data_IF_898255085912
#
_entry.id   IF_898255085912
#
_cell.length_a   1.000
_cell.length_b   1.000
_cell.length_c   1.000
_cell.angle_alpha   90.00
_cell.angle_beta   90.00
_cell.angle_gamma   90.00
#
_symmetry.space_group_name_H-M   'P 1'
#
loop_
_entity.id
_entity.type
_entity.pdbx_description
1 polymer ?
#
# COMPACT_ATOMS: atom_id res chain seq x y z
N UNK A 1 34.48 20.41 18.88
CA UNK A 1 34.50 21.57 17.57
C UNK A 1 34.44 20.93 16.24
N UNK A 2 34.59 19.65 15.93
CA UNK A 2 34.80 18.72 14.82
C UNK A 2 32.84 18.22 14.81
N UNK A 3 32.40 17.49 16.17
CA UNK A 3 32.04 16.88 15.99
C UNK A 3 30.40 17.71 16.18
N UNK A 4 31.05 18.97 17.33
CA UNK A 4 29.47 20.05 16.90
C UNK A 4 28.91 20.15 15.47
N UNK A 5 29.94 20.45 14.55
CA UNK A 5 29.53 21.08 13.14
C UNK A 5 28.60 19.58 12.55
N UNK A 6 29.39 18.40 12.65
CA UNK A 6 29.19 17.38 12.16
C UNK A 6 27.60 17.37 13.05
N UNK A 7 27.55 17.19 14.12
CA UNK A 7 25.86 17.60 14.45
C UNK A 7 24.83 18.16 14.41
N UNK A 8 25.21 19.78 14.10
CA UNK A 8 24.52 21.17 13.44
C UNK A 8 24.22 20.78 12.08
N UNK A 9 25.17 20.16 11.17
CA UNK A 9 24.76 19.81 9.85
C UNK A 9 23.66 18.50 9.83
N UNK A 10 24.08 17.43 10.61
CA UNK A 10 23.08 16.70 10.34
C UNK A 10 21.94 16.62 10.93
N UNK A 11 21.74 17.50 11.85
CA UNK A 11 19.93 18.27 12.64
C UNK A 11 19.35 19.52 11.02
N UNK A 12 20.56 20.13 10.32
CA UNK A 12 19.95 20.79 9.64
C UNK A 12 19.31 20.39 8.20
N UNK A 13 20.06 19.05 7.98
CA UNK A 13 19.94 17.74 6.69
C UNK A 13 18.17 17.22 7.70
N UNK A 14 18.46 16.68 8.20
CA UNK A 14 17.05 15.75 9.13
C UNK A 14 15.93 16.58 9.20
N UNK A 15 16.01 18.38 9.43
CA UNK A 15 14.96 18.95 9.02
C UNK A 15 14.33 19.17 7.90
N UNK A 16 15.50 18.96 7.09
CA UNK A 16 15.14 19.64 5.56
C UNK A 16 14.06 18.17 4.81
N UNK A 17 15.21 17.19 5.40
CA UNK A 17 13.98 15.82 5.27
C UNK A 17 12.50 15.64 6.14
N UNK A 18 12.29 15.54 6.96
CA UNK A 18 11.48 15.54 7.66
C UNK A 18 10.17 17.05 7.01
N UNK A 19 10.86 18.08 6.93
CA UNK A 19 9.55 18.70 6.03
C UNK A 19 9.32 18.07 4.46
N UNK A 20 9.98 17.47 3.48
CA UNK A 20 9.55 16.78 2.58
C UNK A 20 8.99 15.79 2.82
N UNK A 21 9.21 14.98 3.92
CA UNK A 21 8.26 13.43 4.56
C UNK A 21 7.03 14.39 4.59
N UNK A 22 7.09 15.33 5.62
CA UNK A 22 5.79 15.83 6.02
C UNK A 22 4.51 16.59 4.84
N UNK A 23 5.43 17.34 3.91
CA UNK A 23 4.56 17.37 2.63
C UNK A 23 3.95 16.73 1.60
N UNK A 24 5.33 14.77 1.44
CA UNK A 24 4.79 14.02 0.74
C UNK A 24 3.52 13.34 1.64
N UNK A 25 3.68 12.81 2.91
CA UNK A 25 2.51 12.14 3.50
C UNK A 25 1.08 13.02 3.25
N UNK A 26 1.26 14.55 3.22
CA UNK A 26 -0.05 15.28 2.79
C UNK A 26 -0.83 14.84 1.58
N UNK A 27 0.21 15.02 0.74
CA UNK A 27 -0.16 14.52 -0.75
C UNK A 27 -0.32 13.43 -0.82
N UNK A 28 0.00 11.85 -0.19
CA UNK A 28 -0.13 10.11 -0.45
C UNK A 28 -1.61 10.21 0.41
N UNK A 29 -2.04 11.32 1.50
CA UNK A 29 -2.99 10.82 1.99
C UNK A 29 -4.08 11.48 1.39
N UNK A 30 -3.99 12.72 0.61
CA UNK A 30 -5.19 12.86 -0.53
C UNK A 30 -5.16 12.05 -1.55
N UNK A 31 -4.25 11.52 -1.99
CA UNK A 31 -4.11 10.82 -3.53
C UNK A 31 -4.78 9.60 -2.98
N UNK A 32 -4.76 8.61 -2.15
CA UNK A 32 -5.22 7.65 -1.64
C UNK A 32 -7.09 7.39 -1.52
N UNK A 33 -7.11 8.82 -0.81
CA UNK A 33 -9.00 8.60 -0.56
C UNK A 33 -9.15 8.69 -1.91
N UNK A 34 -8.68 9.42 -2.55
CA UNK A 34 -9.41 9.07 -4.20
C UNK A 34 -9.49 7.70 -4.87
N UNK A 35 -8.38 6.83 -4.51
CA UNK A 35 -8.58 5.39 -4.69
C UNK A 35 -8.94 4.33 -4.10
N UNK A 36 -9.67 5.06 -2.74
CA UNK A 36 -10.36 4.06 -1.88
C UNK A 36 -11.65 4.12 -2.01
N UNK A 37 -12.42 5.28 -2.65
CA UNK A 37 -13.47 4.61 -3.06
C UNK A 37 -14.17 4.22 -4.09
N UNK A 38 -13.45 3.74 -5.23
CA UNK A 38 -13.81 3.13 -6.23
C UNK A 38 -13.36 1.15 -5.79
N UNK A 39 -12.40 1.21 -4.71
CA UNK A 39 -12.46 0.15 -4.12
C UNK A 39 -12.89 -0.53 -3.01
N UNK A 40 -14.17 0.06 -2.73
CA UNK A 40 -15.15 0.13 -1.73
C UNK A 40 -14.56 -0.01 -0.25
N UNK A 41 -13.69 1.02 -0.18
CA UNK A 41 -12.99 1.04 1.07
C UNK A 41 -13.25 3.06 1.60
N UNK A 42 -14.27 3.45 1.00
CA UNK A 42 -15.02 4.75 1.28
C UNK A 42 -15.00 5.09 2.74
N UNK A 43 -15.29 4.44 3.64
CA UNK A 43 -15.45 4.03 5.03
C UNK A 43 -13.90 4.06 5.74
N UNK A 44 -12.74 3.91 4.99
CA UNK A 44 -11.32 3.47 5.55
C UNK A 44 -10.84 4.85 5.19
N UNK A 45 -9.79 5.16 6.14
CA UNK A 45 -9.14 6.78 6.65
C UNK A 45 -7.80 5.93 6.41
N UNK A 46 -6.76 6.64 5.64
CA UNK A 46 -5.12 6.51 5.84
C UNK A 46 -4.64 8.07 6.39
N UNK A 47 -3.21 7.74 6.89
CA UNK A 47 -2.63 8.62 7.77
C UNK A 47 -1.10 8.18 8.19
N UNK A 48 -0.42 9.08 7.55
CA UNK A 48 0.97 8.89 7.51
C UNK A 48 1.48 9.36 9.14
N UNK A 49 1.76 8.95 9.75
CA UNK A 49 2.36 9.50 11.09
C UNK A 49 4.07 9.74 11.56
N UNK A 50 3.80 10.86 11.45
CA UNK A 50 5.58 11.45 11.57
C UNK A 50 6.18 11.84 13.04
N UNK A 51 6.78 10.61 13.69
CA UNK A 51 7.24 11.50 15.07
C UNK A 51 9.14 11.79 14.74
N UNK A 52 9.46 12.21 15.51
CA UNK A 52 11.04 12.26 16.08
C UNK A 52 11.35 11.13 17.04
N UNK A 53 12.26 10.49 16.61
CA UNK A 53 13.19 9.72 17.21
C UNK A 53 13.88 10.38 18.31
N UNK A 54 14.36 9.34 19.34
CA UNK A 54 15.18 10.02 20.13
C UNK A 54 16.18 9.97 19.61
N UNK A 55 17.30 10.80 20.13
CA UNK A 55 18.78 11.29 19.47
C UNK A 55 19.67 9.69 19.44
N UNK A 56 19.70 8.98 20.42
CA UNK A 56 20.06 7.23 20.32
C UNK A 56 19.49 7.25 19.10
N UNK A 57 18.39 7.06 18.79
CA UNK A 57 18.15 6.27 17.24
C UNK A 57 18.04 7.21 15.69
N UNK A 58 18.81 7.99 16.21
CA UNK A 58 19.21 8.25 15.16
C UNK A 58 20.05 8.12 13.98
N UNK A 59 19.87 8.40 12.53
CA UNK A 59 20.65 7.15 11.78
C UNK A 59 20.81 8.16 9.92
N UNK A 60 21.79 7.49 9.33
CA UNK A 60 21.28 7.96 7.93
C UNK A 60 20.37 8.12 7.21
N UNK A 61 19.41 7.65 7.71
CA UNK A 61 17.78 8.42 6.69
C UNK A 61 17.11 8.95 8.04
N UNK A 62 17.91 9.74 8.97
CA UNK A 62 17.34 10.82 9.70
C UNK A 62 16.58 10.54 10.69
N UNK A 63 15.94 11.24 11.52
CA UNK A 63 14.87 11.61 12.72
C UNK A 63 14.00 11.02 12.85
N UNK A 64 13.11 10.48 11.74
CA UNK A 64 11.80 10.64 11.96
C UNK A 64 11.90 8.80 12.02
N UNK A 65 10.43 8.91 13.06
CA UNK A 65 9.88 7.48 12.50
C UNK A 65 8.55 7.51 11.77
N UNK A 66 8.31 6.89 10.96
CA UNK A 66 7.35 6.72 9.76
C UNK A 66 5.94 5.62 10.40
N UNK A 67 4.92 5.91 10.24
CA UNK A 67 3.81 4.63 10.63
C UNK A 67 3.00 5.33 9.57
N UNK A 68 2.34 4.28 9.11
CA UNK A 68 1.04 4.25 8.03
C UNK A 68 0.31 3.96 8.54
N UNK A 69 -0.84 4.22 8.96
CA UNK A 69 -1.99 3.81 9.72
C UNK A 69 -3.08 3.95 8.92
N UNK A 70 -4.72 3.15 9.77
CA UNK A 70 -5.54 3.30 8.74
C UNK A 70 -6.50 2.89 9.68
N UNK A 71 -7.61 3.31 9.38
CA UNK A 71 -9.17 3.26 10.30
C UNK A 71 -9.96 2.87 9.49
N UNK A 72 -10.64 1.81 9.70
CA UNK A 72 -11.13 0.85 8.55
C UNK A 72 -13.07 1.31 8.63
N UNK A 73 -13.25 2.21 9.67
CA UNK A 73 -14.25 2.91 9.84
C UNK A 73 -14.52 4.08 10.94
N UNK A 74 -15.47 5.01 10.07
CA UNK A 74 -15.38 6.08 11.25
C UNK A 74 -16.15 6.13 12.63
N UNK A 75 -14.88 6.37 13.71
CA UNK A 75 -14.89 6.61 14.74
C UNK A 75 -13.98 5.24 15.67
N UNK A 76 -13.79 4.71 14.72
CA UNK A 76 -12.27 3.39 15.06
C UNK A 76 -10.86 4.34 14.97
N UNK A 77 -10.47 3.87 15.55
CA UNK A 77 -8.66 4.25 16.40
C UNK A 77 -7.91 3.63 15.03
N UNK A 78 -7.08 4.69 14.55
CA UNK A 78 -5.97 3.97 13.92
C UNK A 78 -5.43 3.29 14.18
N UNK A 79 -5.01 2.37 13.49
CA UNK A 79 -3.87 0.91 13.60
C UNK A 79 -2.94 0.89 12.63
N UNK A 80 -2.11 0.86 12.94
CA UNK A 80 -0.48 0.86 12.02
C UNK A 80 -1.11 -0.26 10.96
N UNK A 81 -0.99 -0.36 9.91
CA UNK A 81 -1.51 -1.13 8.66
C UNK A 81 -0.89 -2.76 9.34
N UNK A 82 0.39 -3.00 9.38
CA UNK A 82 0.34 -4.09 9.48
C UNK A 82 -0.68 -4.74 10.79
N UNK A 83 -1.39 -4.29 11.37
CA UNK A 83 -2.48 -4.77 12.82
C UNK A 83 -4.19 -4.89 11.37
N UNK A 84 -4.39 -4.81 10.13
CA UNK A 84 -5.46 -4.93 10.22
C UNK A 84 -5.58 -6.31 9.58
N UNK A 85 -6.95 -6.67 10.10
CA UNK A 85 -7.22 -8.29 10.56
C UNK A 85 -7.49 -8.70 8.57
N UNK A 86 -8.41 -8.18 8.15
CA UNK A 86 -8.93 -8.68 6.52
C UNK A 86 -8.10 -8.47 5.55
N UNK A 87 -7.74 -9.15 5.06
CA UNK A 87 -6.80 -9.95 3.93
C UNK A 87 -7.09 -9.01 2.86
N UNK A 88 -8.96 -9.25 2.39
CA UNK A 88 -9.31 -8.64 1.27
C UNK A 88 -8.99 -6.97 1.34
N UNK A 89 -9.35 -6.09 2.46
CA UNK A 89 -9.17 -4.48 2.90
C UNK A 89 -7.85 -4.64 2.64
N UNK A 90 -7.00 -5.30 3.04
CA UNK A 90 -5.71 -4.90 2.91
C UNK A 90 -4.69 -4.67 1.62
N UNK A 91 -5.13 -6.07 0.74
CA UNK A 91 -5.22 -6.34 -0.60
C UNK A 91 -5.78 -4.95 -1.29
N UNK A 92 -6.46 -4.32 -1.05
CA UNK A 92 -7.50 -3.41 -2.11
C UNK A 92 -6.02 -2.34 -1.34
N UNK A 93 -5.61 -2.23 0.21
CA UNK A 93 -5.43 -0.68 0.52
C UNK A 93 -3.43 -0.97 -0.28
N UNK A 94 -3.30 -2.00 -0.29
CA UNK A 94 -2.09 -2.32 -0.81
C UNK A 94 -1.90 -2.02 -2.44
N UNK A 95 -3.17 -2.18 -2.92
CA UNK A 95 -3.31 -1.91 -4.83
C UNK A 95 -3.53 -0.19 -4.69
N UNK A 96 -4.12 0.24 -3.79
CA UNK A 96 -4.06 1.55 -4.21
C UNK A 96 -2.79 2.33 -3.64
N UNK A 97 -1.75 2.41 -3.02
CA UNK A 97 -0.56 2.40 -2.59
C UNK A 97 0.81 2.10 -4.06
N UNK A 98 0.29 0.58 -4.63
CA UNK A 98 0.78 0.62 -5.65
C UNK A 98 0.53 1.54 -6.61
N UNK A 99 -0.67 1.16 -7.01
CA UNK A 99 -0.83 2.65 -8.15
C UNK A 99 -0.16 4.04 -7.74
N UNK A 100 -0.33 4.36 -6.86
CA UNK A 100 0.17 5.76 -6.62
C UNK A 100 1.76 5.71 -6.27
N UNK A 101 2.08 4.76 -5.57
CA UNK A 101 3.69 5.47 -5.94
C UNK A 101 4.21 5.16 -6.91
N UNK A 102 3.71 3.79 -7.70
CA UNK A 102 4.33 4.12 -9.44
C UNK A 102 5.90 3.76 -9.10
N UNK A 103 6.51 3.00 -8.42
CA UNK A 103 7.47 2.42 -8.21
C UNK A 103 8.62 1.91 -9.22
N UNK A 104 9.14 2.86 -10.57
CA UNK A 104 9.88 2.55 -11.06
C UNK A 104 11.23 1.14 -10.98
N UNK A 105 11.10 0.51 -10.05
CA UNK A 105 12.63 0.16 -10.00
C UNK A 105 12.42 -0.69 -8.44
N UNK A 106 11.79 -1.76 -7.78
CA UNK A 106 11.69 -2.19 -6.79
C UNK A 106 11.10 -3.46 -6.59
N UNK A 107 10.04 -3.89 -7.56
CA UNK A 107 9.74 -5.74 -7.78
C UNK A 107 9.84 -5.62 -9.40
N UNK A 108 10.25 -7.01 -9.50
CA UNK A 108 9.55 -7.20 -11.20
C UNK A 108 8.52 -7.93 -11.19
N UNK A 109 7.82 -8.66 -10.05
CA UNK A 109 6.81 -9.21 -9.89
C UNK A 109 5.56 -9.02 -8.03
N UNK A 110 4.60 -8.38 -8.93
CA UNK A 110 4.10 -8.17 -7.67
C UNK A 110 2.29 -9.56 -7.57
N UNK A 111 2.28 -10.05 -6.77
CA UNK A 111 1.21 -10.53 -6.41
C UNK A 111 0.13 -10.52 -5.44
N UNK A 112 -1.12 -10.39 -5.68
CA UNK A 112 -2.27 -9.85 -5.02
C UNK A 112 -3.12 -11.43 -4.37
N UNK A 113 -3.73 -11.42 -3.52
CA UNK A 113 -4.51 -13.08 -3.29
C UNK A 113 -5.57 -11.85 -2.71
N UNK A 114 -6.67 -12.61 -2.75
CA UNK A 114 -8.10 -12.07 -1.87
C UNK A 114 -8.33 -10.73 -2.24
N UNK A 115 -8.03 -9.97 -3.53
CA UNK A 115 -8.01 -8.23 -3.66
C UNK A 115 -8.99 -8.22 -4.01
N UNK A 116 -10.31 -9.16 -4.51
CA UNK A 116 -11.70 -9.49 -4.95
C UNK A 116 -12.59 -10.09 -3.85
N UNK A 117 -11.94 -10.37 -2.95
CA UNK A 117 -12.88 -10.94 -1.45
C UNK A 117 -14.00 -9.58 -1.37
N UNK A 118 -14.97 -10.19 -1.18
CA UNK A 118 -15.83 -9.62 -0.62
C UNK A 118 -16.60 -8.48 -1.52
N UNK A 119 -16.45 -8.47 -2.62
CA UNK A 119 -16.57 -7.85 -3.26
C UNK A 119 -17.27 -8.20 -4.84
N UNK A 120 -17.81 -7.18 -5.72
CA UNK A 120 -18.44 -8.32 -7.15
C UNK A 120 -19.04 -6.79 -7.84
N UNK A 121 -19.68 -6.83 -8.79
CA UNK A 121 -19.96 -6.13 -10.28
C UNK A 121 -18.94 -4.90 -10.22
N UNK A 122 -19.41 -3.62 -10.18
CA UNK A 122 -18.57 -2.41 -10.49
C UNK A 122 -17.32 -2.04 -9.37
N UNK A 123 -17.30 -3.10 -8.44
CA UNK A 123 -16.67 -2.54 -7.55
C UNK A 123 -15.04 -3.47 -7.72
N UNK A 124 -15.39 -5.05 -8.66
CA UNK A 124 -14.42 -5.91 -8.83
C UNK A 124 -13.98 -5.39 -10.38
N UNK A 125 -14.94 -4.66 -11.04
CA UNK A 125 -14.11 -4.32 -12.30
C UNK A 125 -13.44 -3.54 -12.03
N UNK A 126 -13.68 -2.25 -11.38
CA UNK A 126 -12.56 -1.26 -10.56
C UNK A 126 -11.34 -1.60 -10.29
N UNK A 127 -11.48 -3.38 -9.22
CA UNK A 127 -9.98 -3.70 -8.78
C UNK A 127 -9.37 -4.39 -9.96
N UNK A 128 -10.08 -4.72 -10.72
CA UNK A 128 -9.15 -5.31 -12.52
C UNK A 128 -8.70 -4.01 -12.96
N UNK A 129 -8.90 -3.02 -13.43
CA UNK A 129 -8.71 -1.76 -13.86
C UNK A 129 -7.64 -1.59 -13.20
N UNK A 130 -7.36 -1.15 -12.21
CA UNK A 130 -6.67 -0.95 -11.19
C UNK A 130 -4.93 -1.92 -11.61
N UNK A 131 -5.40 -3.33 -11.33
CA UNK A 131 -4.65 -4.75 -11.55
C UNK A 131 -4.04 -4.12 -12.95
N UNK A 132 -4.78 -4.06 -13.93
CA UNK A 132 -4.31 -3.72 -15.69
C UNK A 132 -3.44 -2.74 -15.65
N UNK A 133 -3.75 -1.15 -15.14
CA UNK A 133 -2.85 -0.50 -14.72
C UNK A 133 -1.33 -0.20 -14.29
N UNK A 134 -1.43 -1.34 -13.02
CA UNK A 134 -0.12 -1.64 -12.70
C UNK A 134 0.58 -2.25 -13.27
N UNK A 135 0.57 -3.46 -14.38
CA UNK A 135 0.70 -4.41 -15.34
C UNK A 135 1.44 -3.94 -16.32
N UNK A 136 1.30 -2.65 -16.79
CA UNK A 136 1.99 -1.84 -17.16
C UNK A 136 3.47 -1.38 -17.38
N UNK A 137 3.61 -1.62 -16.05
CA UNK A 137 4.76 -0.96 -15.31
C UNK A 137 5.70 -2.26 -14.65
N UNK A 138 4.80 -3.48 -14.04
CA UNK A 138 5.42 -4.36 -13.18
C UNK A 138 4.25 -5.65 -13.78
N UNK A 139 5.13 -7.13 -13.97
CA UNK A 139 4.69 -7.88 -13.52
C UNK A 139 3.34 -8.26 -12.43
N UNK A 140 2.17 -8.40 -12.36
CA UNK A 140 1.09 -8.36 -11.87
C UNK A 140 0.13 -9.85 -11.78
N UNK A 141 0.21 -10.42 -10.83
CA UNK A 141 0.05 -12.16 -10.89
C UNK A 141 -1.23 -11.77 -9.70
N UNK A 142 -2.82 -11.99 -10.08
CA UNK A 142 -3.80 -11.91 -9.33
C UNK A 142 -4.48 -13.27 -9.50
N UNK A 143 -4.17 -14.10 -8.03
CA UNK A 143 -5.20 -14.88 -6.77
C UNK A 143 -6.66 -14.07 -7.07
N UNK A 144 -7.97 -14.72 -8.31
CA UNK A 144 -8.91 -14.17 -8.07
C UNK A 144 -10.50 -15.42 -8.62
N UNK A 145 -11.20 -15.29 -8.14
CA UNK A 145 -12.33 -16.05 -8.88
C UNK A 145 -13.87 -15.32 -8.99
N UNK A 146 -13.77 -13.75 -9.15
CA UNK A 146 -14.31 -12.72 -9.96
C UNK A 146 -13.88 -12.75 -11.79
N UNK A 147 -14.79 -13.10 -12.58
CA UNK A 147 -14.87 -12.98 -13.48
C UNK A 147 -14.33 -11.48 -14.21
N UNK A 148 -14.73 -10.63 -13.53
CA UNK A 148 -14.91 -8.76 -13.80
C UNK A 148 -12.99 -8.87 -13.62
N UNK A 149 -12.56 -9.18 -12.17
CA UNK A 149 -11.31 -9.31 -12.27
C UNK A 149 -10.36 -10.15 -13.42
N UNK A 150 -10.82 -11.60 -13.73
CA UNK A 150 -10.18 -12.43 -14.43
C UNK A 150 -9.81 -11.64 -15.72
N UNK A 151 -11.48 -11.09 -16.60
CA UNK A 151 -11.45 -10.88 -18.16
C UNK A 151 -10.19 -9.33 -18.45
N UNK A 152 -9.57 -9.08 -16.97
CA UNK A 152 -8.37 -8.10 -17.54
C UNK A 152 -7.27 -8.60 -17.72
N UNK A 153 -7.21 -9.55 -17.55
CA UNK A 153 -5.75 -10.36 -17.11
C UNK A 153 -5.57 -10.81 -18.55
N UNK A 154 -4.28 -10.53 -19.31
CA UNK A 154 -3.84 -11.15 -20.71
C UNK A 154 -3.35 -12.66 -20.93
N UNK A 155 -3.25 -13.20 -19.59
CA UNK A 155 -2.94 -14.62 -19.20
C UNK A 155 -3.51 -15.20 -17.94
N UNK A 156 -3.96 -16.54 -18.97
CA UNK A 156 -5.07 -17.37 -17.32
C UNK A 156 -4.78 -18.52 -17.41
N UNK A 157 -4.67 -19.08 -15.79
CA UNK A 157 -3.91 -20.29 -14.85
C UNK A 157 -5.00 -20.63 -14.36
N UNK A 158 -5.75 -21.96 -14.89
CA UNK A 158 -7.06 -22.47 -14.05
C UNK A 158 -6.05 -23.66 -12.94
N UNK A 159 -6.83 -23.35 -11.85
CA UNK A 159 -6.29 -24.37 -10.92
C UNK A 159 -7.35 -25.46 -10.66
N UNK A 160 -6.61 -26.84 -10.71
CA UNK A 160 -8.14 -27.88 -10.62
C UNK A 160 -7.19 -28.97 -9.50
N UNK A 161 -8.02 -29.62 -9.01
CA UNK A 161 -7.46 -30.47 -7.51
C UNK A 161 -7.73 -31.81 -8.37
N UNK A 162 -7.03 -32.45 -8.82
CA UNK A 162 -7.51 -33.99 -9.49
C UNK A 162 -7.27 -34.78 -7.65
N UNK A 163 -8.69 -35.52 -7.42
CA UNK A 163 -8.52 -36.43 -6.22
C UNK A 163 -8.31 -37.58 -7.08
N UNK A 164 -6.91 -37.90 -6.77
CA UNK A 164 -6.24 -39.31 -6.86
C UNK A 164 -7.21 -40.73 -6.32
N UNK A 165 -8.07 -41.32 -6.54
CA UNK A 165 -8.48 -42.56 -5.98
C UNK A 165 -7.64 -43.45 -5.78
N UNK A 166 -7.08 -43.89 -4.83
CA UNK A 166 -5.81 -44.87 -4.50
C UNK A 166 -6.44 -45.88 -3.67
N UNK A 167 -6.69 -46.71 -4.66
CA UNK A 167 -7.71 -48.22 -4.87
C UNK A 167 -6.07 -49.24 -3.49
#
# INVERSE_FOLDING_TARGET
>A
KKIDVCEENYINVSNRLSKKRKNAAKQLEIEIAKEFEPLKLENTFFKVTIKDKDSSDWNYEGRDHITFEVSTNKGIPFLPLSQIASGGEMSRIMLALQVILKRKNISKAIIFDEVDSGIGGSTADAVGDRLSKLSKNFQVIAITHSPQVAAKGETHFLIETTQSKNI
#
